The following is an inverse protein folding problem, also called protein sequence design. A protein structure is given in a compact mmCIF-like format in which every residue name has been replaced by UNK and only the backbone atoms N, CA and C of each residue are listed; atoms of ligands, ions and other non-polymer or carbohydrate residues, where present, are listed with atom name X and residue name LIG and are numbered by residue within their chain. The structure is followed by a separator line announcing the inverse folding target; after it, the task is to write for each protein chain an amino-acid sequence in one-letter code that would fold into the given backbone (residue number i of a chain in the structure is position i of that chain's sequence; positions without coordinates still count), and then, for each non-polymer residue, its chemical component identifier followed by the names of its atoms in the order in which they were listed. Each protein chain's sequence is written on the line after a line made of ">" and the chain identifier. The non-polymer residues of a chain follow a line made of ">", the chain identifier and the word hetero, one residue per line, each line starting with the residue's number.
data_IF_963972623567
#
_entry.id   IF_963972623567
#
_cell.length_a   1.000
_cell.length_b   1.000
_cell.length_c   1.000
_cell.angle_alpha   90.00
_cell.angle_beta   90.00
_cell.angle_gamma   90.00
#
_symmetry.space_group_name_H-M   'P 1'
#
loop_
_entity.id
_entity.type
_entity.pdbx_description
1 polymer ?
#
# COMPACT_ATOMS: atom_id res chain seq x y z
N UNK A 1 -26.80 -16.92 -14.15
CA UNK A 1 -26.39 -17.17 -13.10
C UNK A 1 -27.22 -16.99 -12.35
N UNK A 2 -27.19 -18.46 -11.12
CA UNK A 2 -28.19 -18.11 -10.04
C UNK A 2 -28.11 -16.59 -9.19
N UNK A 3 -29.17 -16.55 -7.99
CA UNK A 3 -28.72 -15.41 -7.47
C UNK A 3 -27.89 -15.96 -6.46
N UNK A 4 -27.76 -17.25 -6.04
CA UNK A 4 -26.40 -17.12 -5.15
C UNK A 4 -24.84 -16.99 -5.74
N UNK A 5 -24.86 -17.37 -6.98
CA UNK A 5 -23.61 -16.78 -7.90
C UNK A 5 -23.65 -14.81 -8.24
N UNK A 6 -24.56 -14.36 -8.44
CA UNK A 6 -24.57 -12.98 -8.76
C UNK A 6 -23.99 -12.46 -6.93
N UNK A 7 -24.82 -12.97 -6.25
CA UNK A 7 -24.47 -12.17 -4.99
C UNK A 7 -22.96 -12.88 -4.31
N UNK A 8 -22.33 -14.22 -5.00
CA UNK A 8 -20.86 -14.47 -4.40
C UNK A 8 -20.31 -13.49 -5.49
N UNK A 9 -20.50 -13.61 -6.43
CA UNK A 9 -19.17 -12.12 -7.69
C UNK A 9 -19.60 -10.69 -6.77
N UNK A 10 -20.87 -10.38 -6.47
CA UNK A 10 -20.50 -9.35 -5.61
C UNK A 10 -19.77 -9.09 -4.45
N UNK A 11 -19.82 -9.63 -3.80
CA UNK A 11 -19.48 -10.51 -2.71
C UNK A 11 -17.73 -9.90 -2.71
N UNK A 12 -16.94 -10.94 -3.52
CA UNK A 12 -16.05 -10.98 -4.19
C UNK A 12 -15.05 -9.76 -4.48
N UNK A 13 -16.18 -8.75 -5.60
CA UNK A 13 -15.64 -7.67 -6.32
C UNK A 13 -15.81 -6.38 -4.84
N UNK A 14 -16.55 -6.45 -4.18
CA UNK A 14 -17.06 -5.98 -3.02
C UNK A 14 -15.75 -5.93 -1.99
N UNK A 15 -15.04 -7.18 -2.06
CA UNK A 15 -13.64 -7.57 -0.96
C UNK A 15 -12.49 -6.82 -1.22
N UNK A 16 -12.55 -7.06 -2.77
CA UNK A 16 -11.37 -6.58 -4.08
C UNK A 16 -11.28 -4.61 -3.93
N UNK A 17 -12.65 -4.24 -3.90
CA UNK A 17 -13.16 -2.85 -4.40
C UNK A 17 -12.12 -2.01 -3.02
N UNK A 18 -12.91 -2.76 -1.62
CA UNK A 18 -12.53 -2.19 -0.51
C UNK A 18 -10.84 -2.39 -0.17
N UNK A 19 -10.30 -3.40 -0.18
CA UNK A 19 -8.78 -3.99 -0.51
C UNK A 19 -7.76 -2.89 -1.00
N UNK A 20 -8.55 -2.25 -2.35
CA UNK A 20 -7.98 -1.70 -3.74
C UNK A 20 -8.14 -0.37 -2.89
N UNK A 21 -9.18 0.29 -2.14
CA UNK A 21 -9.24 1.66 -1.53
C UNK A 21 -8.39 1.87 -0.46
N UNK A 22 -8.39 0.71 0.61
CA UNK A 22 -7.31 0.99 1.61
C UNK A 22 -6.04 0.90 0.82
N UNK A 23 -5.75 0.20 0.05
CA UNK A 23 -4.32 0.46 -0.28
C UNK A 23 -4.14 2.05 -1.15
N UNK A 24 -4.74 2.49 -1.96
CA UNK A 24 -4.96 3.75 -2.66
C UNK A 24 -5.36 4.70 -1.35
N UNK A 25 -5.72 5.30 -0.73
CA UNK A 25 -5.90 6.09 0.45
C UNK A 25 -4.49 6.20 0.73
N UNK A 26 -4.25 4.84 1.74
CA UNK A 26 -2.71 5.28 1.83
C UNK A 26 -1.81 5.33 1.37
N UNK A 27 -1.85 5.16 0.23
CA UNK A 27 -0.61 5.46 -1.19
C UNK A 27 -0.80 7.35 -1.13
N UNK A 28 -1.61 7.74 -1.29
CA UNK A 28 -2.31 9.20 -1.42
C UNK A 28 -1.87 9.84 -0.08
N UNK A 29 -2.14 9.06 1.13
CA UNK A 29 -2.04 9.57 2.50
C UNK A 29 -0.49 9.36 2.82
N UNK A 30 0.89 8.82 2.41
CA UNK A 30 2.16 8.89 2.60
C UNK A 30 2.51 9.66 2.60
N UNK A 31 2.08 10.48 1.12
CA UNK A 31 2.57 11.97 1.13
C UNK A 31 2.85 13.00 2.63
N UNK A 32 1.80 13.15 3.34
CA UNK A 32 1.34 13.35 4.09
C UNK A 32 2.00 13.15 5.27
N UNK A 33 2.08 11.68 5.80
CA UNK A 33 2.72 10.92 7.09
C UNK A 33 4.54 11.57 6.36
N UNK A 34 4.95 11.29 4.97
CA UNK A 34 6.11 11.21 4.85
C UNK A 34 6.85 13.12 5.45
N UNK A 35 5.75 13.89 5.33
CA UNK A 35 6.34 15.23 5.53
C UNK A 35 5.91 15.04 6.92
N UNK A 36 5.64 15.00 7.65
CA UNK A 36 5.39 14.71 9.10
C UNK A 36 6.85 14.27 10.04
N UNK A 37 7.37 12.74 9.06
CA UNK A 37 8.46 11.99 9.73
C UNK A 37 9.29 12.64 8.98
N UNK A 38 9.73 13.67 8.38
CA UNK A 38 11.02 14.34 8.21
C UNK A 38 11.37 15.27 9.41
N UNK A 39 10.45 15.88 10.18
CA UNK A 39 10.53 16.32 11.15
C UNK A 39 10.54 15.57 12.56
N UNK A 40 9.72 14.86 12.61
CA UNK A 40 9.83 13.99 13.72
C UNK A 40 10.63 12.89 13.92
N UNK A 41 11.40 12.01 12.95
CA UNK A 41 12.47 11.46 12.82
C UNK A 41 13.80 12.20 12.68
N UNK A 42 13.96 13.37 12.23
CA UNK A 42 14.66 14.27 11.79
C UNK A 42 15.57 13.80 10.35
N UNK A 43 15.04 13.10 9.57
CA UNK A 43 15.49 12.67 8.16
C UNK A 43 16.42 13.27 7.37
N UNK A 44 16.14 14.83 7.58
CA UNK A 44 16.72 15.93 6.96
C UNK A 44 18.55 15.61 7.21
N UNK A 45 18.47 15.20 8.59
CA UNK A 45 19.34 15.38 9.51
C UNK A 45 20.50 14.39 9.12
N UNK A 46 20.05 13.01 8.93
CA UNK A 46 20.44 11.83 9.03
C UNK A 46 21.27 11.88 6.98
N UNK A 47 20.58 12.58 6.64
CA UNK A 47 21.22 12.88 5.20
C UNK A 47 21.85 14.03 4.71
N UNK A 48 22.13 14.69 5.54
CA UNK A 48 22.79 16.20 5.69
C UNK A 48 22.09 16.82 4.51
N UNK A 49 21.00 16.97 4.40
CA UNK A 49 19.59 17.67 3.07
C UNK A 49 18.97 18.77 4.16
N UNK A 50 18.35 19.33 2.99
CA UNK A 50 17.32 20.39 4.04
C UNK A 50 15.84 19.47 3.79
N UNK A 51 15.21 19.78 4.68
CA UNK A 51 13.75 19.52 4.77
C UNK A 51 13.30 18.72 3.21
N UNK A 52 13.38 20.65 2.39
CA UNK A 52 12.52 20.39 1.10
C UNK A 52 13.30 19.31 0.25
N UNK A 53 14.42 19.24 0.34
CA UNK A 53 15.39 18.27 -0.62
C UNK A 53 15.07 17.15 -0.35
N UNK A 54 14.84 16.35 1.17
CA UNK A 54 14.41 15.08 1.24
C UNK A 54 13.29 14.97 0.46
N UNK A 55 12.13 15.84 0.66
CA UNK A 55 10.57 15.74 0.43
C UNK A 55 9.89 15.81 -1.04
N UNK A 56 11.29 16.66 -1.59
CA UNK A 56 11.08 16.42 -3.01
C UNK A 56 11.71 15.24 -3.99
N UNK A 57 12.52 14.51 -3.00
CA UNK A 57 12.99 13.67 -3.45
C UNK A 57 12.15 12.21 -3.56
N UNK A 58 11.53 12.10 -1.83
CA UNK A 58 10.44 11.24 -1.95
C UNK A 58 9.44 11.82 -2.50
N UNK A 59 8.61 12.95 -2.87
CA UNK A 59 7.85 13.31 -3.45
C UNK A 59 7.96 12.53 -5.52
N UNK A 60 9.54 13.03 -5.97
CA UNK A 60 9.64 12.12 -7.20
C UNK A 60 9.87 10.77 -7.69
N UNK A 61 10.19 10.43 -5.99
CA UNK A 61 9.59 8.58 -6.13
C UNK A 61 8.11 8.29 -6.38
N UNK A 62 7.53 8.83 -5.84
CA UNK A 62 5.87 8.68 -5.25
C UNK A 62 5.51 9.10 -6.88
N UNK A 63 5.36 10.37 -7.46
CA UNK A 63 5.24 10.77 -8.82
C UNK A 63 5.53 9.70 -9.36
N UNK A 64 6.46 8.89 -9.47
CA UNK A 64 7.43 7.83 -10.50
C UNK A 64 6.38 6.72 -10.51
N UNK A 65 5.42 6.39 -8.99
CA UNK A 65 5.02 5.37 -9.05
C UNK A 65 3.97 5.37 -8.95
N UNK A 66 3.34 6.21 -8.70
CA UNK A 66 1.75 6.32 -9.21
C UNK A 66 1.44 6.99 -10.45
N UNK A 67 2.12 7.81 -11.42
CA UNK A 67 2.18 8.20 -13.35
C UNK A 67 2.09 6.71 -14.13
N UNK A 68 0.94 6.44 -14.85
CA UNK A 68 1.08 5.20 -15.56
C UNK A 68 1.93 5.62 -16.99
N UNK A 69 2.25 7.20 -17.08
CA UNK A 69 2.67 7.61 -18.39
C UNK A 69 4.45 7.99 -18.31
N UNK A 70 4.82 7.56 -17.30
CA UNK A 70 6.48 7.97 -16.50
C UNK A 70 6.95 6.76 -16.46
N UNK A 71 7.86 5.82 -16.97
CA UNK A 71 8.98 4.65 -16.61
C UNK A 71 10.23 4.87 -16.41
N UNK A 72 10.63 5.79 -16.44
CA UNK A 72 12.04 6.41 -16.17
C UNK A 72 12.04 6.81 -14.34
N UNK A 73 12.69 5.83 -13.99
CA UNK A 73 13.30 6.35 -12.39
C UNK A 73 14.46 7.77 -12.01
N UNK A 74 14.13 8.31 -11.49
CA UNK A 74 15.47 9.24 -11.28
C UNK A 74 14.69 9.95 -9.65
N UNK A 75 15.83 10.65 -9.51
CA UNK A 75 15.95 11.09 -8.24
C UNK A 75 16.96 12.40 -8.14
N UNK A 76 16.29 13.24 -7.89
CA UNK A 76 17.16 14.61 -8.15
C UNK A 76 18.95 14.41 -7.10
N UNK A 77 18.72 13.88 -5.84
CA UNK A 77 19.54 14.02 -5.33
C UNK A 77 19.81 12.52 -4.44
N UNK A 78 18.97 11.58 -4.74
CA UNK A 78 20.12 10.21 -4.26
C UNK A 78 20.32 9.40 -5.05
N UNK A 79 21.60 9.09 -5.78
CA UNK A 79 21.89 7.99 -6.15
C UNK A 79 20.53 6.71 -6.35
N UNK A 80 20.58 5.83 -7.24
CA UNK A 80 20.05 4.46 -7.57
C UNK A 80 20.69 3.49 -8.07
N UNK A 81 21.36 2.52 -7.43
CA UNK A 81 21.63 1.51 -7.96
C UNK A 81 20.98 0.65 -9.24
N UNK A 82 21.08 0.36 -10.56
CA UNK A 82 20.68 -0.54 -11.22
C UNK A 82 19.38 -1.84 -10.25
N UNK A 83 19.68 -2.26 -9.66
CA UNK A 83 18.85 -3.58 -8.60
C UNK A 83 17.77 -2.65 -8.24
N UNK A 84 18.15 -1.00 -7.29
CA UNK A 84 17.16 -0.59 -6.50
C UNK A 84 16.30 0.33 -7.10
N UNK A 85 16.82 0.89 -9.05
CA UNK A 85 15.59 0.90 -9.75
C UNK A 85 14.52 0.22 -9.87
N UNK A 86 14.84 -1.08 -10.55
CA UNK A 86 14.13 -2.53 -10.97
C UNK A 86 13.13 -2.47 -9.66
N UNK A 87 13.33 -2.52 -8.65
CA UNK A 87 12.75 -2.90 -7.30
C UNK A 87 11.92 -1.86 -7.55
N UNK A 88 11.66 -0.51 -8.05
CA UNK A 88 11.18 0.50 -7.75
C UNK A 88 9.49 0.33 -8.85
N UNK A 89 10.40 -0.03 -10.20
CA UNK A 89 10.04 -0.11 -11.48
C UNK A 89 8.90 -1.43 -11.19
N UNK A 90 9.49 -2.69 -10.16
CA UNK A 90 8.29 -3.63 -9.73
C UNK A 90 7.25 -3.15 -8.78
N UNK A 91 7.41 -2.36 -8.01
CA UNK A 91 6.33 -1.51 -6.77
C UNK A 91 5.52 -0.99 -7.84
N UNK A 92 5.88 0.03 -8.94
CA UNK A 92 4.96 0.72 -9.45
C UNK A 92 3.97 -0.27 -10.56
N UNK A 93 4.78 -1.58 -10.99
CA UNK A 93 3.60 -2.38 -11.55
C UNK A 93 2.38 -3.08 -10.46
N UNK A 94 2.86 -3.59 -9.30
CA UNK A 94 1.93 -3.34 -8.40
C UNK A 94 1.11 -2.03 -8.02
N UNK A 95 1.65 -0.51 -8.30
CA UNK A 95 0.62 0.49 -7.87
C UNK A 95 -0.41 0.68 -9.13
N UNK A 96 0.06 -0.01 -10.52
CA UNK A 96 -0.84 0.25 -11.47
C UNK A 96 -1.41 -1.22 -11.29
N UNK A 97 -1.68 -2.16 -10.89
CA UNK A 97 -2.50 -3.12 -10.99
C UNK A 97 -3.06 -2.69 -9.81
N UNK A 98 -3.11 -2.53 -8.72
CA UNK A 98 -3.90 -1.69 -6.86
C UNK A 98 -4.78 -0.66 -8.30
N UNK A 99 -4.54 0.13 -9.11
CA UNK A 99 -5.48 1.29 -9.62
C UNK A 99 -6.55 0.89 -10.45
N UNK A 100 -5.69 -0.03 -11.19
CA UNK A 100 -6.76 -0.71 -12.18
C UNK A 100 -7.80 -1.83 -12.04
N UNK A 101 -7.42 -2.15 -10.82
CA UNK A 101 -8.60 -3.48 -10.03
C UNK A 101 -9.41 -2.23 -9.37
N UNK A 102 -9.12 -1.09 -8.35
CA UNK A 102 -9.78 -0.38 -7.89
C UNK A 102 -10.88 0.33 -8.39
N UNK A 103 -9.88 0.49 -9.98
CA UNK A 103 -11.39 1.44 -10.95
C UNK A 103 -12.49 0.54 -11.40
N UNK A 104 -11.96 -0.86 -11.99
CA UNK A 104 -12.90 -1.82 -12.33
C UNK A 104 -13.49 -2.42 -11.14
N UNK A 105 -13.39 -2.69 -10.55
CA UNK A 105 -13.87 -2.80 -8.84
C UNK A 105 -14.99 -2.24 -8.33
N UNK A 106 -14.55 -0.44 -8.60
CA UNK A 106 -15.73 0.19 -7.98
C UNK A 106 -16.81 0.95 -9.41
N UNK A 107 -16.20 0.48 -10.33
CA UNK A 107 -17.30 0.47 -11.43
C UNK A 107 -18.35 -1.19 -10.83
N UNK A 108 -17.99 -1.92 -11.19
CA UNK A 108 -19.02 -2.56 -10.48
C UNK A 108 -19.05 -2.68 -9.75
N UNK A 109 -18.90 -2.57 -8.54
CA UNK A 109 -19.70 -2.37 -6.80
C UNK A 109 -20.77 -1.02 -7.61
N UNK A 110 -20.50 0.08 -8.25
CA UNK A 110 -21.60 0.92 -8.23
C UNK A 110 -22.60 0.57 -9.31
N UNK A 111 -22.30 -0.50 -10.07
CA UNK A 111 -23.68 -0.89 -11.13
C UNK A 111 -24.17 -1.65 -10.12
N UNK A 112 -23.71 -2.85 -9.69
CA UNK A 112 -24.53 -3.73 -8.48
C UNK A 112 -24.76 -3.56 -7.24
N UNK A 113 -24.63 -2.52 -7.05
CA UNK A 113 -25.09 -1.69 -5.74
C UNK A 113 -26.66 -1.71 -5.08
N UNK A 114 -26.93 -2.24 -5.62
CA UNK A 114 -28.80 -2.70 -5.29
C UNK A 114 -28.97 -3.88 -4.82
N UNK A 115 -27.75 -4.84 -4.80
CA UNK A 115 -27.51 -6.22 -4.53
C UNK A 115 -26.79 -6.02 -3.39
N UNK A 116 -28.04 -6.56 -1.94
CA UNK A 116 -27.42 -6.96 -0.83
C UNK A 116 -25.81 -7.69 -0.67
N UNK A 117 -24.80 -7.61 -0.49
CA UNK A 117 -23.95 -8.71 0.29
C UNK A 117 -24.81 -9.69 0.85
N UNK A 118 -25.16 -10.81 0.73
CA UNK A 118 -25.60 -11.68 1.31
C UNK A 118 -24.62 -12.34 1.95
N UNK A 119 -23.48 -12.04 2.40
CA UNK A 119 -21.96 -12.97 2.92
C UNK A 119 -21.72 -12.36 4.05
N UNK A 120 -22.35 -11.44 5.04
CA UNK A 120 -21.82 -10.47 5.89
C UNK A 120 -20.51 -12.10 6.52
N UNK A 121 -20.76 -13.19 6.87
CA UNK A 121 -19.67 -13.72 7.12
C UNK A 121 -17.88 -13.80 6.48
N UNK A 122 -18.22 -13.47 5.37
CA UNK A 122 -16.97 -13.38 4.45
C UNK A 122 -16.13 -12.49 5.01
N UNK A 123 -16.56 -11.23 4.95
CA UNK A 123 -15.98 -9.82 5.50
C UNK A 123 -15.32 -9.96 7.24
N UNK A 124 -16.45 -10.79 7.94
CA UNK A 124 -15.84 -11.03 9.16
C UNK A 124 -14.23 -12.03 8.88
N UNK A 125 -14.52 -13.33 8.42
CA UNK A 125 -13.30 -13.83 8.12
C UNK A 125 -11.90 -13.09 7.52
N UNK A 126 -12.63 -12.37 6.46
CA UNK A 126 -11.65 -11.29 6.07
C UNK A 126 -10.79 -10.48 6.83
N UNK A 127 -11.59 -9.95 7.58
CA UNK A 127 -11.19 -8.89 9.00
C UNK A 127 -10.25 -10.24 10.14
N UNK A 128 -10.86 -11.04 10.46
CA UNK A 128 -10.40 -12.05 11.19
C UNK A 128 -8.80 -11.82 11.05
N UNK A 129 -8.54 -12.37 10.03
CA UNK A 129 -7.47 -12.90 8.92
C UNK A 129 -6.47 -11.39 9.10
N UNK A 130 -7.17 -9.99 8.90
CA UNK A 130 -6.24 -8.87 8.58
C UNK A 130 -6.01 -8.27 9.79
N UNK A 131 -6.51 -8.64 11.13
CA UNK A 131 -6.60 -8.47 12.55
C UNK A 131 -5.08 -9.19 12.97
N UNK A 132 -5.62 -10.90 12.79
CA UNK A 132 -3.84 -11.29 12.81
C UNK A 132 -2.53 -10.99 12.64
N UNK A 133 -2.66 -10.55 10.54
CA UNK A 133 -1.88 -9.81 9.89
C UNK A 133 -1.11 -8.76 10.59
N UNK A 134 -2.24 -7.46 10.86
CA UNK A 134 -1.87 -6.61 11.78
C UNK A 134 -0.85 -6.51 12.94
N UNK A 135 -1.14 -7.70 13.61
CA UNK A 135 -0.59 -8.35 15.28
C UNK A 135 0.68 -8.28 15.06
N UNK A 136 0.97 -9.33 13.79
CA UNK A 136 2.07 -10.04 13.25
C UNK A 136 2.85 -9.02 12.88
N UNK A 137 2.71 -8.21 12.10
CA UNK A 137 3.33 -6.61 11.94
C UNK A 137 3.59 -5.75 13.02
N UNK A 138 2.91 -5.61 14.31
CA UNK A 138 3.39 -5.03 15.30
C UNK A 138 3.88 -5.52 16.19
N UNK A 139 4.37 -7.23 16.55
CA UNK A 139 4.90 -8.23 17.16
C UNK A 139 6.29 -7.66 16.83
N UNK A 140 6.61 -8.22 15.61
CA UNK A 140 7.86 -8.43 14.95
C UNK A 140 7.76 -7.83 12.97
N UNK A 141 7.85 -6.36 13.18
CA UNK A 141 8.16 -5.73 11.75
C UNK A 141 8.89 -5.87 10.82
N UNK A 142 9.87 -6.49 11.08
CA UNK A 142 11.15 -7.23 10.34
C UNK A 142 10.90 -8.32 9.52
N UNK A 143 10.64 -9.40 10.72
CA UNK A 143 10.32 -10.41 9.71
C UNK A 143 8.81 -10.21 8.65
N UNK A 144 7.55 -9.47 9.52
CA UNK A 144 6.72 -9.51 8.56
C UNK A 144 7.12 -8.43 7.19
N UNK A 145 8.35 -7.55 7.20
CA UNK A 145 8.26 -6.93 6.19
C UNK A 145 9.44 -7.65 4.64
N UNK A 146 10.28 -8.91 5.63
CA UNK A 146 10.95 -9.38 5.00
C UNK A 146 9.64 -10.41 3.78
N UNK A 147 8.96 -10.94 4.75
CA UNK A 147 7.60 -12.09 4.17
C UNK A 147 7.08 -11.34 3.17
N UNK A 148 6.45 -10.32 3.42
CA UNK A 148 5.74 -9.14 2.69
C UNK A 148 6.50 -8.87 1.41
N UNK A 149 7.95 -9.09 1.36
CA UNK A 149 8.57 -8.81 -0.25
C UNK A 149 8.77 -9.67 -0.43
N UNK A 150 9.04 -11.20 0.06
CA UNK A 150 9.42 -12.76 -0.55
C UNK A 150 7.72 -13.23 -1.36
N UNK A 151 6.72 -12.57 -0.81
CA UNK A 151 5.43 -12.97 -1.21
C UNK A 151 5.24 -12.12 -2.60
N UNK A 152 5.62 -10.99 -2.56
CA UNK A 152 5.52 -9.93 -3.72
C UNK A 152 6.65 -9.89 -4.95
N UNK A 153 7.63 -10.21 -4.48
CA UNK A 153 9.19 -10.31 -4.97
C UNK A 153 9.45 -11.63 -5.64
N UNK A 154 10.14 -11.80 -6.70
CA UNK A 154 10.70 -13.49 -6.91
C UNK A 154 12.46 -13.16 -7.11
N UNK A 155 12.55 -11.78 -6.34
CA UNK A 155 14.32 -11.33 -6.61
C UNK A 155 14.39 -10.55 -5.01
N UNK A 156 15.81 -10.25 -5.19
CA UNK A 156 16.17 -9.45 -3.73
C UNK A 156 16.73 -8.31 -4.47
N UNK A 157 16.11 -7.56 -5.27
CA UNK A 157 16.36 -5.87 -5.28
C UNK A 157 15.88 -5.24 -4.52
N UNK A 158 14.79 -5.69 -3.76
CA UNK A 158 14.51 -4.43 -2.36
C UNK A 158 15.40 -4.67 -1.33
N UNK A 159 16.20 -5.24 -1.16
CA UNK A 159 17.33 -5.11 -0.63
C UNK A 159 18.64 -3.88 -0.74
N UNK A 160 18.19 -2.87 -0.61
CA UNK A 160 19.13 -1.76 -0.58
C UNK A 160 20.06 -1.77 0.54
N UNK A 161 21.44 -1.13 -0.65
CA UNK A 161 22.57 -1.16 0.13
C UNK A 161 22.29 0.56 0.31
N UNK A 162 22.52 1.14 1.75
CA UNK A 162 22.31 2.48 1.96
C UNK A 162 23.45 3.36 1.45
N UNK A 163 24.62 2.87 0.91
CA UNK A 163 25.57 3.56 -0.01
C UNK A 163 25.14 3.59 -1.24
N UNK A 164 24.49 2.83 -2.31
CA UNK A 164 24.13 2.49 -3.46
C UNK A 164 22.88 2.83 -4.04
N UNK A 165 21.74 3.15 -2.92
CA UNK A 165 20.33 2.98 -3.12
C UNK A 165 20.01 3.98 -1.53
N UNK A 166 20.79 5.26 -0.94
CA UNK A 166 20.78 6.29 -0.21
C UNK A 166 19.14 6.69 0.51
N UNK A 167 18.10 6.31 -0.68
CA UNK A 167 16.88 6.41 -0.17
C UNK A 167 16.18 5.65 0.73
N UNK A 168 16.90 5.01 1.19
CA UNK A 168 16.32 4.22 2.70
C UNK A 168 16.87 4.38 4.19
N UNK A 169 17.71 5.86 3.59
CA UNK A 169 18.09 6.25 5.33
C UNK A 169 17.26 7.03 5.40
N UNK A 170 16.16 7.70 4.44
CA UNK A 170 14.85 8.31 4.57
C UNK A 170 13.78 7.62 4.76
N UNK A 171 13.67 6.29 4.63
CA UNK A 171 12.75 5.61 4.70
C UNK A 171 12.32 4.68 5.54
N UNK A 172 12.52 5.22 7.07
CA UNK A 172 12.79 4.55 8.07
C UNK A 172 11.62 3.57 8.33
N UNK A 173 11.85 2.06 9.19
CA UNK A 173 10.60 1.55 9.76
C UNK A 173 9.36 2.23 10.15
N UNK A 174 9.95 3.00 10.96
CA UNK A 174 8.16 3.51 11.63
C UNK A 174 7.69 3.96 10.69
N UNK A 175 8.06 4.82 9.49
CA UNK A 175 6.99 5.41 8.22
C UNK A 175 6.34 4.29 7.80
N UNK A 176 6.82 3.11 7.73
CA UNK A 176 6.48 1.92 6.75
C UNK A 176 5.17 1.32 7.87
N UNK A 177 5.71 1.23 8.72
CA UNK A 177 4.52 0.87 10.74
C UNK A 177 3.41 2.11 10.24
N UNK A 178 3.65 3.04 10.16
CA UNK A 178 2.68 3.76 10.13
C UNK A 178 2.13 3.64 8.78
N UNK A 179 2.40 3.99 7.59
CA UNK A 179 1.82 3.16 6.68
C UNK A 179 0.65 2.04 6.73
N UNK A 180 1.25 1.24 6.79
CA UNK A 180 0.87 -0.34 7.03
C UNK A 180 -0.45 -0.10 8.24
N UNK A 181 -0.02 0.37 9.71
CA UNK A 181 -1.02 0.54 10.34
C UNK A 181 -2.74 1.63 9.52
N UNK A 182 -1.95 2.48 9.04
CA UNK A 182 -3.23 3.31 8.42
C UNK A 182 -4.13 2.52 7.46
N UNK A 183 -3.18 1.38 6.55
CA UNK A 183 -3.70 0.70 5.87
C UNK A 183 -4.90 -0.57 6.39
N UNK A 184 -4.07 -0.72 7.60
CA UNK A 184 -5.13 -2.08 8.28
C UNK A 184 -6.23 -1.45 9.33
N UNK A 185 -6.29 0.09 9.59
CA UNK A 185 -7.36 0.51 9.88
C UNK A 185 -8.78 0.54 9.44
N UNK A 186 -8.26 1.33 7.73
CA UNK A 186 -9.08 1.97 6.72
C UNK A 186 -9.83 -0.04 6.62
N UNK A 187 -8.77 -0.46 5.92
CA UNK A 187 -9.20 -2.09 5.79
C UNK A 187 -10.23 -2.77 6.63
N UNK A 188 -9.98 -2.76 8.04
CA UNK A 188 -10.67 -3.32 8.84
C UNK A 188 -11.70 -2.72 9.41
N UNK A 189 -11.72 -1.20 9.37
CA UNK A 189 -12.94 -0.07 9.36
C UNK A 189 -13.82 -0.66 8.32
N UNK A 190 -13.71 -0.59 6.88
CA UNK A 190 -15.26 -1.21 6.10
C UNK A 190 -15.36 -2.81 6.41
N UNK A 191 -14.05 -3.40 6.42
CA UNK A 191 -14.52 -5.11 6.53
C UNK A 191 -15.58 -5.14 7.85
N UNK A 192 -15.19 -4.03 8.98
CA UNK A 192 -16.29 -4.60 10.35
C UNK A 192 -17.85 -3.89 9.86
N UNK A 193 -17.32 -2.60 8.83
CA UNK A 193 -18.56 -2.21 8.51
C UNK A 193 -20.20 -3.21 7.42
N UNK A 194 -18.97 -3.80 6.94
CA UNK A 194 -19.71 -4.30 6.12
C UNK A 194 -20.31 -5.77 6.81
N UNK A 195 -19.46 -6.36 7.41
CA UNK A 195 -20.30 -7.61 8.48
C UNK A 195 -21.14 -7.13 9.13
N UNK A 196 -21.26 -5.79 9.65
CA UNK A 196 -21.82 -5.46 10.58
C UNK A 196 -23.86 -5.08 9.98
N UNK A 197 -23.98 -5.14 8.62
CA UNK A 197 -25.06 -4.70 7.48
C UNK A 197 -25.99 -5.86 7.52
N UNK A 198 -27.08 -5.78 8.67
CA UNK A 198 -27.98 -6.54 8.85
C UNK A 198 -28.19 -7.41 7.44
N UNK A 199 -28.22 -8.81 7.60
CA UNK A 199 -28.81 -9.63 6.30
C UNK A 199 -30.18 -9.47 5.45
#
# INVERSE_FOLDING_TARGET
>A
MSNTQKDGLYTAVLALFILTTAITVTIFSSYFLFAINIRLYNLDSLVNMDYGTVYKNYAQMMDYLINPFNWHFHLSNFISSPEGRLHFEDCKKLFMLNFGVWIVSGLLVAKFGKVRAHFNKVFLWISILGIILALMMLVDFDGFFVIFHEVLFRNSDWLFDPGRDPIINVLPEEFFTQCFVLFFVLFEGFNFWEARKRA
#
